data_IF_672349084270
#
_entry.id   IF_672349084270
#
_cell.length_a   1.000
_cell.length_b   1.000
_cell.length_c   1.000
_cell.angle_alpha   90.00
_cell.angle_beta   90.00
_cell.angle_gamma   90.00
#
_symmetry.space_group_name_H-M   'P 1'
#
loop_
_entity.id
_entity.type
_entity.pdbx_description
1 polymer ?
#
# COMPACT_ATOMS: atom_id res chain seq x y z
N UNK A 1 -28.89 14.94 -22.26
CA UNK A 1 -27.31 14.82 -22.22
C UNK A 1 -26.13 15.56 -21.01
N UNK A 2 -26.55 15.70 -20.24
CA UNK A 2 -25.32 16.56 -19.22
C UNK A 2 -24.20 16.41 -19.24
N UNK A 3 -23.24 17.03 -19.30
CA UNK A 3 -22.10 16.78 -19.56
C UNK A 3 -21.31 16.02 -18.16
N UNK A 4 -21.63 14.68 -18.01
CA UNK A 4 -20.75 14.27 -16.91
C UNK A 4 -19.24 14.83 -16.22
N UNK A 5 -18.55 15.76 -17.09
CA UNK A 5 -17.37 16.24 -16.88
C UNK A 5 -17.62 17.46 -16.26
N UNK A 6 -19.06 18.04 -15.61
CA UNK A 6 -19.37 19.32 -14.28
C UNK A 6 -19.79 18.61 -13.02
N UNK A 7 -20.08 17.57 -13.03
CA UNK A 7 -20.48 16.73 -11.99
C UNK A 7 -18.95 15.79 -11.50
N UNK A 8 -18.03 15.31 -12.20
CA UNK A 8 -16.58 15.62 -11.57
C UNK A 8 -16.03 16.66 -11.24
N UNK A 9 -16.13 17.69 -11.56
CA UNK A 9 -15.21 18.77 -11.58
C UNK A 9 -15.82 19.02 -9.95
N UNK A 10 -17.11 18.90 -9.69
CA UNK A 10 -17.81 19.54 -8.46
C UNK A 10 -17.22 18.84 -7.51
N UNK A 11 -17.43 17.65 -7.82
CA UNK A 11 -17.43 16.62 -6.86
C UNK A 11 -15.53 16.52 -6.80
N UNK A 12 -14.64 17.12 -7.47
CA UNK A 12 -13.32 16.89 -6.85
C UNK A 12 -13.04 18.17 -6.53
N UNK A 13 -13.38 19.41 -6.92
CA UNK A 13 -13.51 20.97 -5.83
C UNK A 13 -14.11 20.83 -4.56
N UNK A 14 -15.17 20.00 -4.57
CA UNK A 14 -15.84 19.62 -2.81
C UNK A 14 -14.50 18.80 -1.83
N UNK A 15 -14.20 17.96 -2.90
CA UNK A 15 -13.23 16.91 -1.67
C UNK A 15 -12.02 17.75 -1.78
N UNK A 16 -11.04 18.69 -2.62
CA UNK A 16 -10.60 19.81 -2.19
C UNK A 16 -10.42 20.31 -1.32
N UNK A 17 -11.90 21.30 -1.07
CA UNK A 17 -12.47 22.35 -0.24
C UNK A 17 -12.49 22.16 1.09
N UNK A 18 -12.68 20.58 0.83
CA UNK A 18 -13.47 20.12 2.36
C UNK A 18 -11.84 19.06 3.00
N UNK A 19 -11.00 18.96 1.93
CA UNK A 19 -9.37 18.40 3.00
C UNK A 19 -9.14 19.91 3.12
N UNK A 20 -8.87 20.70 2.18
CA UNK A 20 -8.81 22.63 2.62
C UNK A 20 -9.19 22.82 4.13
N UNK A 21 -10.22 22.72 4.17
CA UNK A 21 -11.27 22.94 5.40
C UNK A 21 -10.64 22.25 6.96
N UNK A 22 -10.12 20.92 6.49
CA UNK A 22 -9.70 20.41 7.25
C UNK A 22 -8.60 19.99 7.54
N UNK A 23 -7.32 20.68 6.86
CA UNK A 23 -6.32 21.44 6.97
C UNK A 23 -5.98 21.79 8.56
N UNK A 24 -6.41 22.72 9.05
CA UNK A 24 -6.33 23.66 10.27
C UNK A 24 -6.41 22.82 11.55
N UNK A 25 -7.64 21.91 11.03
CA UNK A 25 -7.84 20.40 12.57
C UNK A 25 -7.04 19.59 13.04
N UNK A 26 -6.49 19.65 11.44
CA UNK A 26 -5.08 18.56 11.61
C UNK A 26 -4.15 19.06 12.63
N UNK A 27 -3.78 20.37 12.23
CA UNK A 27 -2.73 21.29 12.71
C UNK A 27 -2.98 21.22 14.34
N UNK A 28 -4.32 21.53 14.63
CA UNK A 28 -4.48 21.52 15.78
C UNK A 28 -4.46 20.59 17.08
N UNK A 29 -4.51 19.50 16.45
CA UNK A 29 -4.48 18.09 17.14
C UNK A 29 -3.46 18.11 17.98
N UNK A 30 -2.21 18.01 16.80
CA UNK A 30 -0.77 17.40 17.01
C UNK A 30 0.54 18.10 17.44
N UNK A 31 0.18 19.48 18.17
CA UNK A 31 1.09 20.45 18.57
C UNK A 31 1.83 20.31 20.01
N UNK A 32 0.78 19.15 20.56
CA UNK A 32 0.96 19.31 22.04
C UNK A 32 2.92 17.60 21.81
N UNK A 33 3.36 16.98 21.20
CA UNK A 33 3.75 15.89 21.38
C UNK A 33 4.94 16.01 21.05
N UNK A 34 6.38 15.26 22.04
CA UNK A 34 7.58 15.86 21.62
C UNK A 34 8.28 15.03 20.33
N UNK A 35 9.39 15.68 20.07
CA UNK A 35 9.92 15.76 18.83
C UNK A 35 10.64 14.02 18.58
N UNK A 36 11.28 13.31 19.37
CA UNK A 36 11.80 12.24 19.54
C UNK A 36 10.56 10.57 19.12
N UNK A 37 9.52 11.24 20.41
CA UNK A 37 8.63 10.30 20.43
C UNK A 37 7.44 10.27 18.61
N UNK A 38 7.51 11.53 18.19
CA UNK A 38 6.61 11.79 16.91
C UNK A 38 7.61 10.57 15.87
N UNK A 39 8.89 10.90 15.67
CA UNK A 39 9.66 10.30 14.78
C UNK A 39 9.75 8.46 14.65
N UNK A 40 9.28 8.13 16.43
CA UNK A 40 9.43 6.44 16.73
C UNK A 40 8.09 6.24 16.24
N UNK A 41 6.65 7.09 16.37
CA UNK A 41 5.16 6.39 16.33
C UNK A 41 5.27 6.67 14.66
N UNK A 42 5.85 7.77 13.84
CA UNK A 42 5.56 7.53 12.60
C UNK A 42 6.27 6.72 11.92
N UNK A 43 7.12 5.98 12.24
CA UNK A 43 7.49 4.63 11.84
C UNK A 43 6.98 3.68 12.29
N UNK A 44 6.44 3.50 13.23
CA UNK A 44 5.70 2.13 13.84
C UNK A 44 4.39 2.22 13.12
N UNK A 45 3.44 3.52 13.23
CA UNK A 45 2.47 3.56 12.09
C UNK A 45 2.64 2.74 10.92
N UNK A 46 3.90 3.73 10.13
CA UNK A 46 4.22 3.15 8.52
C UNK A 46 4.75 1.73 8.14
N UNK A 47 5.04 1.40 9.61
CA UNK A 47 5.48 -0.63 9.47
C UNK A 47 4.11 -1.11 9.48
N UNK A 48 3.50 -0.48 10.52
CA UNK A 48 1.79 -0.88 10.79
C UNK A 48 1.14 -1.15 9.43
N UNK A 49 1.19 0.31 8.75
CA UNK A 49 0.11 0.39 7.47
C UNK A 49 0.80 -1.03 6.02
N UNK A 50 2.34 -0.90 6.30
CA UNK A 50 2.82 -1.82 5.68
C UNK A 50 2.03 -3.39 6.00
N UNK A 51 1.98 -3.89 6.76
CA UNK A 51 1.78 -5.01 7.54
C UNK A 51 0.34 -5.28 7.55
N UNK A 52 -0.52 -4.50 7.74
CA UNK A 52 -1.75 -4.47 7.57
C UNK A 52 -2.56 -4.28 6.69
N UNK A 53 -1.81 -3.87 5.80
CA UNK A 53 -2.25 -3.15 3.78
C UNK A 53 -2.87 -4.74 3.33
N UNK A 54 -3.89 -4.76 3.20
CA UNK A 54 -4.99 -5.90 2.41
C UNK A 54 -4.12 -5.95 1.00
N UNK A 55 -2.98 -6.91 0.82
CA UNK A 55 -2.90 -7.30 -0.15
C UNK A 55 -3.71 -8.47 -1.16
N UNK A 56 -4.70 -9.07 -1.33
CA UNK A 56 -5.51 -9.64 -1.55
C UNK A 56 -5.62 -11.17 -1.10
N UNK A 57 -5.43 -11.98 0.01
CA UNK A 57 -5.20 -12.60 1.13
C UNK A 57 -6.94 -12.75 1.75
N UNK A 58 -7.50 -13.52 1.01
CA UNK A 58 -8.49 -13.32 2.36
C UNK A 58 -8.76 -14.27 3.89
N UNK A 59 -7.53 -13.55 4.42
CA UNK A 59 -7.32 -14.10 5.73
C UNK A 59 -8.26 -12.94 6.43
N UNK A 60 -8.41 -13.21 7.40
CA UNK A 60 -9.16 -12.27 8.64
C UNK A 60 -8.54 -11.52 9.07
N UNK A 61 -7.56 -11.22 8.88
CA UNK A 61 -6.40 -10.82 9.75
C UNK A 61 -6.12 -9.29 10.01
N UNK A 62 -6.63 -8.59 8.48
CA UNK A 62 -6.40 -7.33 8.64
C UNK A 62 -7.77 -6.12 7.81
N UNK A 63 -8.13 -5.31 8.35
CA UNK A 63 -9.64 -4.20 7.48
C UNK A 63 -8.69 -3.47 6.97
N UNK A 64 -8.69 -3.03 5.58
CA UNK A 64 -8.77 -1.78 4.50
C UNK A 64 -8.58 -0.44 5.23
N UNK A 65 -9.84 -0.44 6.28
CA UNK A 65 -9.72 1.14 7.07
C UNK A 65 -8.65 1.04 7.98
N UNK A 66 -8.12 0.13 8.58
CA UNK A 66 -7.28 0.25 9.72
C UNK A 66 -5.63 0.16 9.38
N UNK A 67 -5.34 -0.27 7.74
CA UNK A 67 -4.00 0.13 7.48
C UNK A 67 -3.99 1.94 6.95
N UNK A 68 -5.23 1.94 5.85
CA UNK A 68 -5.56 3.64 5.99
C UNK A 68 -4.96 4.66 7.19
N UNK A 69 -5.50 4.38 8.18
CA UNK A 69 -5.86 5.13 9.21
C UNK A 69 -4.51 4.94 9.94
N UNK A 70 -3.37 4.23 9.77
CA UNK A 70 -2.37 4.25 10.29
C UNK A 70 -1.25 4.98 9.33
N UNK A 71 -1.22 4.58 8.22
CA UNK A 71 -0.54 5.75 7.13
C UNK A 71 -1.13 7.07 7.40
N UNK A 72 -2.03 7.30 7.42
CA UNK A 72 -2.73 8.92 7.59
C UNK A 72 -2.63 9.14 8.92
N UNK A 73 -2.28 8.51 10.33
CA UNK A 73 -1.21 9.08 11.47
C UNK A 73 -0.23 8.89 11.59
N UNK A 74 0.71 8.12 10.86
CA UNK A 74 2.38 8.36 10.55
C UNK A 74 1.86 9.66 9.65
N UNK A 75 1.19 10.19 8.61
CA UNK A 75 1.23 11.37 7.73
C UNK A 75 1.60 12.81 8.56
N UNK A 76 0.27 12.60 9.49
CA UNK A 76 -0.22 14.06 9.99
C UNK A 76 1.34 14.07 11.56
N UNK A 77 1.70 12.75 12.49
CA UNK A 77 2.57 12.85 13.25
C UNK A 77 3.91 13.59 12.29
N UNK A 78 4.14 12.93 11.02
CA UNK A 78 5.27 13.80 10.32
C UNK A 78 5.07 15.74 10.08
N UNK A 79 3.54 15.83 9.72
CA UNK A 79 3.11 16.97 8.97
C UNK A 79 3.66 17.90 10.21
N UNK A 80 3.28 17.50 11.51
CA UNK A 80 2.96 18.22 12.44
C UNK A 80 4.40 18.91 13.30
N UNK A 81 5.80 18.39 12.31
CA UNK A 81 6.84 18.99 12.48
C UNK A 81 7.41 19.95 11.30
N UNK A 82 6.41 20.18 10.49
CA UNK A 82 6.88 21.08 9.32
C UNK A 82 6.16 22.91 10.20
N UNK A 83 7.33 23.46 9.74
CA UNK A 83 6.87 24.86 10.47
C UNK A 83 6.25 25.86 9.30
N UNK A 84 5.55 25.39 8.45
CA UNK A 84 4.68 26.20 7.67
C UNK A 84 3.41 25.18 7.41
N UNK A 85 2.21 26.21 7.62
CA UNK A 85 0.98 25.34 7.43
C UNK A 85 0.76 25.14 6.07
N UNK A 86 1.09 25.55 4.90
CA UNK A 86 0.90 25.08 4.05
C UNK A 86 2.13 23.92 3.60
N UNK A 87 2.82 23.66 3.86
CA UNK A 87 3.63 22.59 3.77
C UNK A 87 3.09 21.11 4.74
N UNK A 88 2.33 21.74 5.43
CA UNK A 88 2.09 20.47 6.55
C UNK A 88 0.51 20.04 6.12
N UNK A 89 -0.03 21.20 5.04
CA UNK A 89 -1.36 21.05 4.24
C UNK A 89 -1.07 19.74 3.10
N UNK A 90 -0.08 20.18 2.43
CA UNK A 90 0.04 19.64 1.17
C UNK A 90 1.09 17.86 1.40
N UNK A 91 1.63 17.84 2.43
CA UNK A 91 2.25 16.69 2.69
C UNK A 91 0.91 15.66 3.22
N UNK A 92 0.07 16.13 3.98
CA UNK A 92 -1.32 15.23 4.61
C UNK A 92 -2.39 15.00 3.37
N UNK A 93 -2.00 15.89 2.15
CA UNK A 93 -2.96 15.96 1.01
C UNK A 93 -2.09 15.21 0.38
N UNK A 94 -0.83 14.60 0.49
CA UNK A 94 -0.25 13.85 -0.90
C UNK A 94 -0.15 12.39 0.14
N UNK A 95 -0.14 12.41 1.52
CA UNK A 95 -0.43 10.96 1.62
C UNK A 95 -1.70 10.52 1.66
N UNK A 96 -2.76 11.14 1.83
CA UNK A 96 -3.79 10.50 1.10
C UNK A 96 -4.03 10.10 -0.14
N UNK A 97 -3.75 10.75 -1.12
CA UNK A 97 -3.52 10.59 -2.13
C UNK A 97 -2.35 8.58 -2.30
N UNK A 98 -1.32 8.97 -1.37
CA UNK A 98 -0.48 7.65 -1.54
C UNK A 98 -1.19 6.59 -0.80
N UNK A 99 -1.42 6.41 0.43
CA UNK A 99 -1.95 5.92 1.22
C UNK A 99 -3.42 5.32 0.97
N UNK A 100 -4.16 6.03 0.68
CA UNK A 100 -5.86 5.73 0.16
C UNK A 100 -6.24 5.81 -1.31
N UNK A 101 -6.20 6.50 -1.76
CA UNK A 101 -6.26 6.68 -3.61
C UNK A 101 -5.54 5.59 -4.56
N UNK A 102 -4.06 5.99 -4.33
CA UNK A 102 -2.70 5.01 -5.48
C UNK A 102 -3.16 3.52 -5.02
N UNK A 103 -3.40 2.79 -4.13
CA UNK A 103 -3.78 1.91 -3.82
C UNK A 103 -5.20 1.06 -4.71
N UNK A 104 -6.27 1.83 -4.59
CA UNK A 104 -7.32 1.62 -4.90
C UNK A 104 -7.10 1.93 -6.82
N UNK A 105 -6.70 2.99 -7.11
CA UNK A 105 -6.35 3.03 -8.33
C UNK A 105 -5.01 2.00 -9.42
N UNK A 106 -4.45 1.40 -8.35
CA UNK A 106 -3.29 0.34 -9.01
C UNK A 106 -4.06 -0.90 -8.84
N UNK A 107 -5.28 -1.07 -8.07
CA UNK A 107 -5.92 -2.20 -7.66
C UNK A 107 -6.75 -2.48 -9.65
N UNK A 108 -7.53 -0.99 -9.42
CA UNK A 108 -8.48 -1.14 -10.63
C UNK A 108 -7.81 -0.91 -11.81
N UNK A 109 -6.40 -0.35 -11.99
CA UNK A 109 -5.65 -0.61 -13.35
C UNK A 109 -4.96 -1.91 -13.56
N UNK A 110 -4.49 -2.50 -12.45
CA UNK A 110 -4.62 -4.21 -12.47
C UNK A 110 -5.75 -4.95 -13.13
N UNK A 111 -6.81 -4.60 -13.01
CA UNK A 111 -7.86 -5.54 -13.54
C UNK A 111 -8.42 -5.13 -15.14
N UNK A 112 -8.09 -3.74 -15.05
CA UNK A 112 -8.38 -3.87 -16.80
C UNK A 112 -7.47 -3.36 -17.67
N UNK A 113 -6.36 -3.35 -17.13
CA UNK A 113 -4.48 -2.90 -18.17
C UNK A 113 -3.71 -3.92 -16.90
N UNK A 114 -3.22 -5.28 -17.06
CA UNK A 114 -2.67 -5.87 -16.36
C UNK A 114 -0.97 -5.61 -17.27
N UNK A 115 -1.11 -4.78 -18.36
CA UNK A 115 0.83 -4.74 -18.91
C UNK A 115 0.87 -3.39 -18.78
N UNK A 116 -0.08 -2.40 -18.16
CA UNK A 116 -0.10 -0.94 -17.82
C UNK A 116 0.09 -0.62 -16.32
N UNK A 117 -0.34 -1.84 -15.77
CA UNK A 117 -0.11 -1.65 -14.16
C UNK A 117 1.31 -1.78 -13.79
N UNK A 118 1.92 -3.22 -14.81
CA UNK A 118 3.36 -3.28 -14.74
C UNK A 118 4.13 -2.56 -15.33
N UNK A 119 4.01 -1.88 -16.09
CA UNK A 119 4.81 -0.25 -16.39
C UNK A 119 4.69 1.10 -15.14
N UNK A 120 3.71 0.85 -14.67
CA UNK A 120 3.46 2.16 -14.21
C UNK A 120 4.19 1.57 -12.67
N UNK A 121 4.21 0.30 -12.19
CA UNK A 121 5.04 -0.11 -11.16
C UNK A 121 6.51 0.17 -11.27
N UNK A 122 7.08 -0.50 -12.39
CA UNK A 122 8.28 -0.18 -13.24
C UNK A 122 8.79 1.14 -13.18
N UNK A 123 8.11 2.21 -13.94
CA UNK A 123 8.31 3.30 -13.79
C UNK A 123 8.66 3.95 -12.25
N UNK A 124 7.33 4.11 -11.28
CA UNK A 124 7.78 4.25 -9.87
C UNK A 124 8.89 3.89 -9.32
N UNK A 125 9.51 2.57 -9.84
CA UNK A 125 10.61 1.63 -9.16
C UNK A 125 11.84 2.92 -9.53
N UNK A 126 12.03 2.78 -10.51
CA UNK A 126 12.84 3.48 -11.50
C UNK A 126 12.96 4.90 -11.09
N UNK A 127 12.12 5.92 -10.88
CA UNK A 127 11.77 7.07 -10.17
C UNK A 127 12.76 6.89 -8.97
N UNK A 128 11.71 6.23 -8.03
CA UNK A 128 12.37 6.44 -6.18
C UNK A 128 13.77 5.66 -6.35
N UNK A 129 14.27 4.65 -7.42
CA UNK A 129 15.67 4.28 -7.07
C UNK A 129 16.18 5.33 -7.75
N UNK A 130 16.38 6.66 -8.82
CA UNK A 130 17.18 7.21 -8.85
C UNK A 130 16.90 8.42 -8.01
N UNK A 131 15.89 8.77 -7.12
CA UNK A 131 15.49 9.67 -6.46
C UNK A 131 16.33 9.15 -5.25
N UNK A 132 16.95 7.93 -4.65
CA UNK A 132 17.61 7.54 -3.33
C UNK A 132 18.96 7.88 -3.77
N UNK A 133 19.45 7.80 -5.31
CA UNK A 133 20.69 7.60 -5.80
C UNK A 133 21.14 9.01 -5.68
N UNK A 134 20.29 10.27 -6.02
CA UNK A 134 20.62 12.04 -5.88
C UNK A 134 20.75 11.93 -4.46
N UNK A 135 19.96 11.31 -3.53
CA UNK A 135 20.45 11.20 -2.11
C UNK A 135 21.72 10.39 -1.45
N UNK A 136 21.84 9.39 -1.56
CA UNK A 136 23.22 8.63 -1.67
C UNK A 136 22.92 6.99 -1.95
N UNK A 137 24.22 6.47 -2.35
CA UNK A 137 24.24 4.96 -3.21
C UNK A 137 23.77 4.07 -2.02
N UNK A 138 24.24 4.20 -0.76
CA UNK A 138 24.23 3.06 0.18
C UNK A 138 22.33 3.44 0.31
N UNK A 139 21.12 4.24 0.38
CA UNK A 139 20.17 4.39 0.32
C UNK A 139 19.47 3.53 -0.76
N UNK A 140 19.45 3.92 -2.00
CA UNK A 140 19.43 3.12 -2.80
C UNK A 140 19.79 1.57 -3.23
N UNK A 141 21.24 1.07 -3.09
CA UNK A 141 21.34 -0.30 -2.62
C UNK A 141 20.40 -0.94 -1.70
N UNK A 142 20.15 -0.34 -0.53
CA UNK A 142 19.43 -1.08 0.02
C UNK A 142 18.17 -1.22 -0.02
N UNK A 143 17.10 -0.01 -0.39
CA UNK A 143 15.94 0.14 -1.19
C UNK A 143 15.77 -0.79 -2.24
N UNK A 144 16.69 -1.16 -3.28
CA UNK A 144 16.81 -2.03 -4.46
C UNK A 144 16.83 -3.69 -3.85
N UNK A 145 18.30 -3.53 -3.32
CA UNK A 145 18.10 -5.25 -2.30
C UNK A 145 17.10 -5.39 -2.15
N UNK A 146 15.92 -5.27 -1.08
CA UNK A 146 15.16 -5.45 -0.52
C UNK A 146 13.60 -5.52 -1.25
N UNK A 147 13.66 -4.54 -2.24
CA UNK A 147 12.37 -4.91 -3.49
C UNK A 147 12.93 -6.25 -3.91
N UNK A 148 14.28 -6.59 -4.52
CA UNK A 148 14.49 -7.51 -5.08
C UNK A 148 13.93 -8.72 -3.99
N UNK A 149 14.14 -8.70 -3.19
CA UNK A 149 14.02 -9.93 -2.09
C UNK A 149 12.86 -10.07 -1.83
N UNK A 150 11.79 -8.85 -1.43
CA UNK A 150 9.95 -8.95 -1.39
C UNK A 150 9.66 -9.99 -2.43
N UNK A 151 10.18 -9.36 -3.93
CA UNK A 151 9.73 -9.72 -5.38
C UNK A 151 9.99 -11.16 -5.63
N UNK A 152 10.89 -11.74 -4.98
CA UNK A 152 11.53 -12.51 -6.26
C UNK A 152 11.80 -14.08 -5.09
N UNK A 153 12.94 -13.23 -4.07
CA UNK A 153 13.06 -14.35 -3.13
C UNK A 153 11.72 -14.83 -2.39
N UNK A 154 11.02 -14.07 -1.61
CA UNK A 154 10.11 -14.41 -0.86
C UNK A 154 8.95 -15.39 -1.83
N UNK A 155 8.82 -15.19 -3.09
CA UNK A 155 7.65 -16.03 -3.49
C UNK A 155 8.36 -17.20 -3.54
N UNK A 156 9.87 -17.28 -3.89
CA UNK A 156 10.44 -18.90 -4.15
C UNK A 156 10.75 -19.90 -2.65
N UNK A 157 10.72 -18.42 -1.76
CA UNK A 157 11.08 -19.34 -0.21
C UNK A 157 9.69 -19.55 -0.31
N UNK A 158 8.29 -19.16 -0.14
CA UNK A 158 7.02 -19.45 0.22
C UNK A 158 6.38 -20.74 -1.40
N UNK A 159 7.15 -20.86 -2.36
CA UNK A 159 7.00 -22.12 -3.10
C UNK A 159 7.79 -23.39 -2.95
N UNK A 160 8.69 -23.13 -2.10
CA UNK A 160 9.51 -24.19 -1.89
C UNK A 160 9.45 -25.13 -0.86
N UNK A 161 8.73 -23.40 0.56
CA UNK A 161 7.99 -24.19 1.76
C UNK A 161 6.76 -24.97 1.18
N UNK A 162 6.14 -24.68 0.39
CA UNK A 162 4.35 -25.09 0.06
C UNK A 162 4.70 -26.44 -0.90
N UNK A 163 5.89 -26.72 -1.46
CA UNK A 163 6.01 -27.79 -2.07
C UNK A 163 6.84 -28.84 -0.46
N UNK A 164 7.33 -28.24 0.11
CA UNK A 164 8.27 -29.52 1.03
C UNK A 164 7.39 -29.39 2.08
N UNK A 165 5.91 -28.81 2.30
CA UNK A 165 4.51 -28.84 3.40
C UNK A 165 4.02 -30.47 3.11
N UNK A 166 4.53 -31.53 3.89
CA UNK A 166 3.79 -32.89 3.99
C UNK A 166 2.43 -32.97 4.56
N UNK A 167 1.51 -33.10 3.81
CA UNK A 167 0.01 -33.09 4.56
C UNK A 167 -0.26 -34.39 4.68
N UNK A 168 -0.43 -33.93 6.03
CA UNK A 168 -1.10 -35.30 7.22
C UNK A 168 -2.30 -35.57 7.04
N UNK A 169 -2.86 -36.27 5.85
CA UNK A 169 -4.06 -37.11 5.65
C UNK A 169 -4.54 -37.57 7.01
N UNK A 170 -5.52 -36.89 7.68
CA UNK A 170 -6.48 -37.26 8.72
C UNK A 170 -7.49 -38.64 8.17
N UNK A 171 -7.61 -39.49 9.39
CA UNK A 171 -8.62 -40.61 8.67
C UNK A 171 -9.85 -40.19 8.30
N UNK A 172 -10.16 -38.78 7.83
CA UNK A 172 -11.34 -38.06 7.67
C UNK A 172 -10.81 -36.79 6.76
N UNK A 173 -9.95 -37.30 5.94
CA UNK A 173 -9.67 -36.39 4.38
C UNK A 173 -10.43 -37.05 3.89
N UNK A 174 -10.71 -35.88 2.82
CA UNK A 174 -11.82 -35.68 1.59
C UNK A 174 -11.23 -36.44 0.56
N UNK A 175 -12.01 -37.80 0.05
CA UNK A 175 -11.73 -38.66 -0.83
C UNK A 175 -11.65 -37.97 -2.02
N UNK A 176 -9.84 -37.85 -2.72
CA UNK A 176 -9.57 -37.29 -4.10
C UNK A 176 -9.71 -38.60 -4.99
N UNK A 177 -10.82 -37.77 -5.67
CA UNK A 177 -11.13 -38.62 -7.18
C UNK A 177 -10.42 -38.40 -8.22
N UNK A 178 -9.80 -39.43 -8.05
CA UNK A 178 -8.96 -39.47 -9.12
C UNK A 178 -9.30 -39.90 -10.50
N UNK A 179 -9.84 -39.44 -11.42
CA UNK A 179 -10.77 -39.27 -12.78
C UNK A 179 -9.88 -40.04 -13.07
N UNK A 180 -9.68 -41.77 -12.75
CA UNK A 180 -9.11 -42.68 -14.05
C UNK A 180 -9.73 -41.92 -15.55
N UNK A 181 -10.38 -41.04 -16.08
CA UNK A 181 -10.41 -41.21 -17.47
C UNK A 181 -10.25 -41.25 -18.54
N UNK A 182 -9.07 -42.11 -18.72
CA UNK A 182 -8.08 -43.05 -19.45
C UNK A 182 -8.74 -44.58 -19.45
N UNK A 183 -9.07 -45.06 -18.60
CA UNK A 183 -9.57 -46.31 -18.22
C UNK A 183 -10.85 -46.63 -18.70
N UNK A 184 -11.84 -45.60 -19.53
CA UNK A 184 -13.12 -45.39 -19.92
C UNK A 184 -13.36 -45.46 -21.55
N UNK A 185 -12.26 -44.50 -21.41
CA UNK A 185 -12.10 -43.71 -23.07
C UNK A 185 -11.07 -44.70 -24.17
N UNK A 186 -10.71 -46.45 -23.76
CA UNK A 186 -9.58 -47.26 -24.22
C UNK A 186 -10.97 -47.79 -24.77
#
# INVERSE_FOLDING_TARGET
TTPSGWMDLKSTGIFVAFTYGFSPVLKTLTESISTDTIYAMSVFMLLGYIVCFDYGADTVMVSSCLSVNMGLFSAVCLASRLPSVFHAFTTVCVALQLFALWPVFLKKLKACYPGLHLVVTVTVFVLVTVSLLWVSLGFALSFSILVFTIVFVCPHLLLTLQRRKDNIHGPWDEAEIKDDLSQFLG
#
